data_IF_808877781615
#
_entry.id   IF_808877781615
#
_cell.length_a   1.000
_cell.length_b   1.000
_cell.length_c   1.000
_cell.angle_alpha   90.00
_cell.angle_beta   90.00
_cell.angle_gamma   90.00
#
_symmetry.space_group_name_H-M   'P 1'
#
loop_
_entity.id
_entity.type
_entity.pdbx_description
1 polymer ?
#
# COMPACT_ATOMS: atom_id res chain seq x y z
N UNK A 1 54.06 -14.50 -53.58
CA UNK A 1 53.84 -15.31 -52.54
C UNK A 1 53.82 -14.65 -51.47
N UNK A 2 52.30 -13.92 -51.03
CA UNK A 2 51.05 -14.36 -50.52
C UNK A 2 50.93 -14.06 -49.29
N UNK A 3 50.08 -13.24 -48.88
CA UNK A 3 48.73 -13.00 -48.56
C UNK A 3 48.72 -14.61 -47.81
N UNK A 4 49.11 -14.11 -46.17
CA UNK A 4 48.78 -15.07 -45.51
C UNK A 4 48.55 -13.93 -44.06
N UNK A 5 48.77 -12.25 -43.56
CA UNK A 5 49.46 -12.26 -42.27
C UNK A 5 48.24 -11.09 -42.29
N UNK A 6 46.95 -10.32 -42.95
CA UNK A 6 46.06 -9.72 -42.69
C UNK A 6 44.85 -9.76 -42.51
N UNK A 7 44.73 -11.74 -42.15
CA UNK A 7 43.36 -12.17 -42.69
C UNK A 7 42.90 -12.90 -40.96
N UNK A 8 43.77 -12.30 -39.96
CA UNK A 8 43.32 -13.29 -38.45
C UNK A 8 43.32 -12.43 -37.81
N UNK A 9 43.28 -10.85 -37.92
CA UNK A 9 42.44 -10.21 -37.16
C UNK A 9 41.55 -9.08 -36.88
N UNK A 10 40.46 -9.47 -38.10
CA UNK A 10 39.30 -9.31 -37.77
C UNK A 10 38.42 -10.20 -37.41
N UNK A 11 38.30 -10.98 -36.88
CA UNK A 11 37.67 -12.15 -36.48
C UNK A 11 37.84 -12.46 -34.90
N UNK A 12 38.40 -11.60 -33.94
CA UNK A 12 37.68 -11.37 -32.65
C UNK A 12 37.00 -10.21 -31.99
N UNK A 13 36.13 -9.83 -33.26
CA UNK A 13 34.67 -9.15 -32.20
C UNK A 13 34.18 -10.74 -31.97
N UNK A 14 34.78 -10.87 -30.67
CA UNK A 14 33.93 -11.98 -29.54
C UNK A 14 32.64 -10.47 -29.18
N UNK A 15 31.62 -11.04 -30.06
CA UNK A 15 30.34 -10.72 -29.56
C UNK A 15 30.23 -10.97 -27.91
N UNK A 16 30.56 -9.78 -27.33
CA UNK A 16 29.89 -10.00 -26.15
C UNK A 16 28.62 -9.53 -25.79
N UNK A 17 27.48 -10.51 -25.89
CA UNK A 17 26.14 -10.84 -25.33
C UNK A 17 26.28 -10.30 -24.60
N UNK A 18 26.43 -8.79 -24.16
CA UNK A 18 25.92 -7.90 -22.48
C UNK A 18 24.58 -8.48 -22.91
N UNK A 19 23.94 -8.97 -21.83
CA UNK A 19 22.90 -9.00 -21.66
C UNK A 19 22.38 -7.73 -21.28
N UNK A 20 20.97 -7.30 -21.48
CA UNK A 20 20.88 -6.23 -21.77
C UNK A 20 20.50 -6.02 -20.04
N UNK A 21 20.87 -4.96 -19.41
CA UNK A 21 20.29 -4.74 -17.88
C UNK A 21 19.09 -5.30 -17.42
N UNK A 22 19.20 -5.59 -16.71
CA UNK A 22 17.09 -5.44 -16.32
C UNK A 22 17.10 -4.53 -15.83
N UNK A 23 15.88 -3.86 -16.27
CA UNK A 23 15.01 -2.80 -16.14
C UNK A 23 14.36 -2.55 -15.01
N UNK A 24 14.10 -1.94 -14.49
CA UNK A 24 13.40 -1.23 -13.33
C UNK A 24 11.77 -2.19 -13.07
N UNK A 25 11.12 -1.90 -14.40
CA UNK A 25 10.05 -2.75 -14.91
C UNK A 25 10.09 -3.91 -15.04
N UNK A 26 11.24 -4.50 -15.25
CA UNK A 26 11.17 -5.91 -15.42
C UNK A 26 11.34 -6.90 -13.67
N UNK A 27 12.43 -5.83 -13.11
CA UNK A 27 12.06 -5.92 -11.33
C UNK A 27 11.50 -6.21 -10.99
N UNK A 28 10.35 -5.58 -11.11
CA UNK A 28 8.44 -5.16 -10.60
C UNK A 28 7.81 -6.47 -11.40
N UNK A 29 8.00 -6.71 -12.26
CA UNK A 29 7.50 -7.77 -12.87
C UNK A 29 7.87 -9.20 -12.41
N UNK A 30 8.92 -9.25 -12.06
CA UNK A 30 9.44 -10.50 -11.04
C UNK A 30 9.11 -10.62 -9.52
N UNK A 31 9.21 -9.51 -9.61
CA UNK A 31 8.49 -9.68 -8.36
C UNK A 31 6.96 -9.53 -8.01
N UNK A 32 5.85 -9.29 -8.57
CA UNK A 32 4.85 -9.72 -9.54
C UNK A 32 4.87 -11.09 -9.27
N UNK A 33 5.29 -11.57 -10.13
CA UNK A 33 5.43 -13.25 -10.36
C UNK A 33 5.50 -13.81 -9.13
N UNK A 34 6.53 -13.34 -8.24
CA UNK A 34 6.72 -14.33 -6.90
C UNK A 34 5.60 -13.90 -6.05
N UNK A 35 5.09 -12.96 -5.95
CA UNK A 35 3.77 -12.63 -5.09
C UNK A 35 2.91 -13.78 -6.23
N UNK A 36 2.40 -13.90 -7.45
CA UNK A 36 1.42 -15.03 -7.74
C UNK A 36 1.69 -16.32 -7.85
N UNK A 37 3.28 -16.66 -7.10
CA UNK A 37 3.56 -17.79 -7.06
C UNK A 37 3.35 -18.34 -5.17
N UNK A 38 3.09 -17.21 -4.43
CA UNK A 38 3.39 -17.17 -2.96
C UNK A 38 1.40 -17.45 -2.88
N UNK A 39 0.66 -16.65 -3.56
CA UNK A 39 -0.70 -16.73 -3.51
C UNK A 39 -1.06 -18.24 -4.07
N UNK A 40 -0.82 -18.84 -5.23
CA UNK A 40 -0.53 -20.35 -5.50
C UNK A 40 -0.60 -21.20 -4.67
N UNK A 41 0.55 -21.05 -4.10
CA UNK A 41 0.37 -22.09 -2.76
C UNK A 41 -0.24 -21.43 -1.21
N UNK A 42 -0.39 -20.37 -1.05
CA UNK A 42 -1.51 -20.35 -0.03
C UNK A 42 -2.69 -20.90 -0.34
N UNK A 43 -3.29 -20.59 -1.53
CA UNK A 43 -4.63 -21.00 -2.24
C UNK A 43 -4.89 -22.88 -1.80
N UNK A 44 -3.84 -23.69 -2.66
CA UNK A 44 -3.51 -24.86 -2.47
C UNK A 44 -3.58 -25.41 -0.76
N UNK A 45 -3.41 -24.52 0.39
CA UNK A 45 -3.59 -24.82 2.03
C UNK A 45 -4.16 -24.21 2.15
N UNK A 46 -5.53 -23.35 1.84
CA UNK A 46 -6.75 -23.16 2.07
C UNK A 46 -7.72 -24.37 1.60
N UNK A 47 -7.71 -24.71 0.04
CA UNK A 47 -8.14 -25.94 -0.21
C UNK A 47 -8.07 -26.94 0.58
N UNK A 48 -6.80 -27.55 1.09
CA UNK A 48 -6.56 -28.74 1.96
C UNK A 48 -7.05 -28.77 3.59
N UNK A 49 -6.86 -26.71 3.94
CA UNK A 49 -7.75 -26.90 5.43
C UNK A 49 -9.42 -27.03 4.90
N UNK A 50 -9.72 -26.41 4.11
CA UNK A 50 -11.36 -26.49 3.98
C UNK A 50 -11.66 -28.02 3.68
N UNK A 51 -10.72 -28.59 3.19
CA UNK A 51 -11.11 -30.33 2.94
C UNK A 51 -10.74 -31.50 4.32
N UNK A 52 -10.38 -30.25 5.41
CA UNK A 52 -10.03 -31.41 5.83
C UNK A 52 -8.79 -32.28 6.51
N UNK A 53 -7.68 -31.80 5.44
CA UNK A 53 -6.24 -32.59 4.76
C UNK A 53 -5.11 -31.96 4.96
N UNK A 54 -5.51 -31.34 6.06
CA UNK A 54 -4.35 -30.25 6.16
C UNK A 54 -3.17 -30.74 7.39
N UNK A 55 -2.13 -31.25 6.95
CA UNK A 55 -1.34 -31.87 7.70
C UNK A 55 -0.53 -31.34 8.12
N UNK A 56 -0.28 -31.15 9.43
CA UNK A 56 0.38 -30.04 10.47
C UNK A 56 2.27 -30.32 9.90
N UNK A 57 2.60 -30.74 9.71
CA UNK A 57 3.96 -30.96 9.83
C UNK A 57 4.05 -31.56 7.69
N UNK A 58 3.93 -31.77 6.99
CA UNK A 58 3.71 -31.33 5.59
C UNK A 58 3.70 -29.95 5.35
N UNK A 59 2.88 -28.99 6.21
CA UNK A 59 2.03 -27.71 5.81
C UNK A 59 3.16 -26.83 6.59
N UNK A 60 4.10 -27.04 7.26
CA UNK A 60 5.06 -26.07 7.72
C UNK A 60 6.23 -25.82 6.89
N UNK A 61 6.48 -27.04 6.06
CA UNK A 61 7.55 -26.90 5.28
C UNK A 61 6.98 -26.39 4.10
N UNK A 62 5.72 -26.84 3.84
CA UNK A 62 5.42 -25.28 2.33
C UNK A 62 5.36 -24.32 2.64
N UNK A 63 5.22 -24.09 3.66
CA UNK A 63 4.82 -22.39 4.32
C UNK A 63 6.14 -22.48 4.51
N UNK A 64 7.30 -22.81 4.97
CA UNK A 64 8.63 -22.72 4.93
C UNK A 64 9.36 -22.21 3.18
N UNK A 65 8.70 -22.94 2.36
CA UNK A 65 9.33 -22.73 0.78
C UNK A 65 8.32 -21.23 0.76
N UNK A 66 7.05 -21.17 0.97
CA UNK A 66 6.74 -20.00 0.26
C UNK A 66 7.11 -18.64 0.89
N UNK A 67 7.42 -18.81 2.65
CA UNK A 67 7.97 -17.66 2.89
C UNK A 67 9.66 -17.69 2.59
N UNK A 68 10.21 -18.37 1.96
CA UNK A 68 11.79 -18.13 1.34
C UNK A 68 11.79 -17.47 0.44
N UNK A 69 10.38 -17.30 -0.38
CA UNK A 69 10.23 -16.43 -1.60
C UNK A 69 9.98 -14.66 -1.17
N UNK A 70 10.01 -14.40 0.10
CA UNK A 70 9.68 -13.22 0.80
C UNK A 70 11.29 -12.33 0.61
N UNK A 71 12.60 -12.82 1.15
CA UNK A 71 13.78 -12.35 0.37
C UNK A 71 13.97 -11.86 -0.64
N UNK A 72 13.55 -12.55 -1.94
CA UNK A 72 13.88 -12.46 -3.43
C UNK A 72 12.79 -11.58 -3.56
N UNK A 73 11.22 -11.77 -3.80
CA UNK A 73 10.43 -10.70 -3.52
C UNK A 73 11.00 -9.10 -2.90
N UNK A 74 11.36 -9.10 -1.89
CA UNK A 74 11.84 -7.74 -1.04
C UNK A 74 12.75 -6.87 -2.06
N UNK A 75 13.82 -8.09 -2.65
CA UNK A 75 15.38 -7.62 -3.79
C UNK A 75 14.55 -6.57 -4.86
N UNK A 76 13.86 -7.59 -5.18
CA UNK A 76 13.34 -6.95 -6.66
C UNK A 76 12.47 -5.73 -6.59
N UNK A 77 11.63 -5.52 -5.68
CA UNK A 77 11.18 -4.42 -4.96
C UNK A 77 12.46 -3.09 -5.06
N UNK A 78 13.30 -3.61 -4.24
CA UNK A 78 14.30 -2.74 -4.32
C UNK A 78 14.81 -2.21 -5.19
N UNK A 79 15.48 -3.02 -5.84
CA UNK A 79 15.63 -2.81 -7.30
C UNK A 79 14.96 -1.82 -8.61
N UNK A 80 13.66 -2.08 -8.57
CA UNK A 80 12.77 -1.40 -9.05
C UNK A 80 12.42 0.34 -8.55
N UNK A 81 12.58 -0.05 -7.00
CA UNK A 81 12.33 1.51 -6.55
C UNK A 81 13.58 1.76 -6.68
N UNK A 82 15.01 1.94 -6.74
CA UNK A 82 15.79 2.61 -6.75
C UNK A 82 15.98 2.34 -8.00
N UNK A 83 15.87 2.11 -9.43
CA UNK A 83 15.06 2.33 -10.57
C UNK A 83 14.25 3.74 -11.07
N UNK A 84 13.45 3.59 -9.83
CA UNK A 84 12.39 4.59 -10.10
C UNK A 84 10.88 4.13 -10.13
N UNK A 85 10.53 3.17 -10.19
CA UNK A 85 9.70 2.27 -10.01
C UNK A 85 8.64 2.42 -8.58
N UNK A 86 7.58 3.77 -9.40
CA UNK A 86 6.72 3.90 -8.16
C UNK A 86 6.23 3.27 -7.08
N UNK A 87 5.23 2.22 -7.96
CA UNK A 87 4.12 1.16 -7.31
C UNK A 87 5.33 0.45 -6.23
N UNK A 88 6.43 -0.02 -7.62
CA UNK A 88 7.29 -0.93 -6.27
C UNK A 88 7.73 -0.13 -4.76
N UNK A 89 8.27 1.12 -5.09
CA UNK A 89 8.49 2.26 -3.87
C UNK A 89 7.90 1.92 -2.72
N UNK A 90 6.19 2.07 -3.72
CA UNK A 90 5.31 1.88 -2.58
C UNK A 90 5.03 0.49 -1.81
N UNK A 91 5.10 -0.67 -2.47
CA UNK A 91 5.13 -1.99 -2.06
C UNK A 91 6.01 -2.57 -1.22
N UNK A 92 7.65 -2.00 -1.12
CA UNK A 92 8.75 -1.80 -0.71
C UNK A 92 8.32 -0.99 0.87
N UNK A 93 7.83 0.11 0.97
CA UNK A 93 7.57 0.92 1.73
C UNK A 93 6.19 0.29 2.83
N UNK A 94 5.66 -0.23 2.02
CA UNK A 94 4.49 -1.63 3.23
C UNK A 94 5.42 -2.64 3.22
N UNK A 95 5.84 -3.27 2.82
CA UNK A 95 6.79 -4.43 3.47
C UNK A 95 7.23 -4.28 4.53
N UNK A 96 8.30 -2.59 4.52
CA UNK A 96 9.40 -2.58 5.68
C UNK A 96 8.64 -1.52 6.63
N UNK A 97 7.19 -1.69 6.94
CA UNK A 97 6.53 -1.14 7.49
C UNK A 97 5.67 -1.94 8.74
N UNK A 98 6.09 -2.06 9.98
CA UNK A 98 5.90 -2.81 10.84
C UNK A 98 5.70 -2.22 12.33
N UNK A 99 4.56 -3.07 13.04
CA UNK A 99 4.82 -2.37 14.46
C UNK A 99 5.50 -1.85 15.57
N UNK A 100 6.74 -2.15 15.35
CA UNK A 100 8.05 -1.94 16.20
C UNK A 100 8.71 -1.54 15.34
N UNK A 101 8.64 -0.58 15.01
CA UNK A 101 9.84 0.08 14.29
C UNK A 101 10.83 1.17 15.23
N UNK A 102 11.90 1.16 14.76
CA UNK A 102 12.72 2.32 15.65
C UNK A 102 12.49 3.70 14.56
N UNK A 103 13.11 4.73 15.10
CA UNK A 103 12.65 6.06 14.25
C UNK A 103 13.58 6.01 12.92
N UNK A 104 14.84 5.17 12.82
CA UNK A 104 15.45 5.14 11.91
C UNK A 104 14.85 4.37 10.59
N UNK A 105 14.17 2.84 10.68
CA UNK A 105 13.01 2.23 10.22
C UNK A 105 11.99 2.86 9.85
N UNK A 106 11.46 3.85 10.39
CA UNK A 106 10.38 4.50 10.51
C UNK A 106 10.63 5.95 9.24
N UNK A 107 11.64 6.59 9.37
CA UNK A 107 12.09 7.04 8.89
C UNK A 107 12.38 6.72 7.10
N UNK A 108 12.66 5.63 7.18
CA UNK A 108 13.23 5.16 5.43
C UNK A 108 12.08 4.85 4.61
N UNK A 109 10.48 4.45 6.09
CA UNK A 109 9.49 4.30 5.32
C UNK A 109 8.92 4.84 4.85
N UNK A 110 9.16 6.42 5.86
CA UNK A 110 8.28 7.56 5.20
C UNK A 110 9.22 8.08 4.27
N UNK A 111 10.35 7.74 4.17
CA UNK A 111 11.01 8.96 3.06
C UNK A 111 10.51 7.72 1.23
N UNK A 112 10.29 6.94 1.23
CA UNK A 112 9.44 5.65 0.16
C UNK A 112 8.22 6.29 0.04
N UNK A 113 7.31 6.33 1.13
CA UNK A 113 5.96 7.16 0.64
C UNK A 113 6.04 7.80 0.78
N UNK A 114 6.44 8.71 0.80
CA UNK A 114 6.75 10.22 0.54
C UNK A 114 7.33 10.72 -0.96
N UNK A 115 8.11 9.90 -1.65
CA UNK A 115 8.62 9.66 -2.87
C UNK A 115 7.53 9.34 -4.27
N UNK A 116 7.21 7.76 -3.36
CA UNK A 116 5.82 7.86 -4.43
C UNK A 116 4.18 8.65 -4.30
N UNK A 117 4.25 9.15 -3.17
CA UNK A 117 3.48 10.47 -3.23
C UNK A 117 3.82 11.37 -4.30
N UNK A 118 4.87 12.15 -3.75
CA UNK A 118 5.40 13.21 -4.94
C UNK A 118 5.55 12.86 -6.64
N UNK A 119 5.62 11.45 -6.93
CA UNK A 119 5.50 11.00 -8.07
C UNK A 119 4.16 10.23 -8.63
N UNK A 120 3.41 10.74 -7.95
CA UNK A 120 2.00 10.92 -8.42
C UNK A 120 0.92 9.40 -7.33
N UNK A 121 1.08 9.18 -6.27
CA UNK A 121 0.37 7.47 -6.53
C UNK A 121 0.12 8.52 -5.48
N UNK A 122 -1.51 7.82 -5.87
CA UNK A 122 -2.36 8.30 -4.47
C UNK A 122 -2.53 7.02 -3.59
N UNK A 123 -2.65 5.71 -3.74
CA UNK A 123 -2.52 5.04 -2.43
C UNK A 123 -1.22 5.14 -1.88
N UNK A 124 -0.32 5.96 -1.80
CA UNK A 124 1.09 6.32 -1.30
C UNK A 124 0.62 7.46 -0.22
N UNK A 125 -0.13 8.55 -0.59
CA UNK A 125 -0.59 9.63 -0.14
C UNK A 125 -1.70 9.29 0.60
N UNK A 126 -2.40 8.18 0.73
CA UNK A 126 -3.37 7.79 1.70
C UNK A 126 -2.63 7.41 2.93
N UNK A 127 -1.69 5.96 2.70
CA UNK A 127 -0.65 5.52 3.53
C UNK A 127 0.17 6.25 4.31
N UNK A 128 0.51 7.41 3.78
CA UNK A 128 1.05 8.23 4.48
C UNK A 128 0.49 8.84 5.85
N UNK A 129 -0.50 8.93 5.92
CA UNK A 129 -1.68 9.23 7.12
C UNK A 129 -1.44 8.08 8.46
N UNK A 130 -1.50 7.21 8.04
CA UNK A 130 -1.59 6.17 8.87
C UNK A 130 -0.15 5.74 9.56
N UNK A 131 0.79 5.66 8.69
CA UNK A 131 2.14 5.29 8.61
C UNK A 131 2.90 6.57 8.80
N UNK A 132 2.66 7.53 8.89
CA UNK A 132 4.06 8.78 8.55
C UNK A 132 3.17 9.79 9.83
N UNK A 133 2.66 10.51 8.96
CA UNK A 133 1.90 11.80 9.60
C UNK A 133 1.36 11.35 11.13
N UNK A 134 0.67 10.30 11.19
CA UNK A 134 0.13 9.49 12.71
C UNK A 134 -0.23 10.85 13.60
N UNK A 135 -0.85 11.80 12.82
CA UNK A 135 -1.84 12.72 13.44
C UNK A 135 -2.57 12.52 14.92
N UNK A 136 -3.23 11.91 14.45
CA UNK A 136 -4.51 11.56 15.16
C UNK A 136 -4.13 10.36 16.34
N UNK A 137 -2.62 10.50 16.38
CA UNK A 137 -2.20 9.54 17.45
C UNK A 137 -2.05 10.56 19.10
N UNK A 138 -1.78 11.75 18.20
CA UNK A 138 -0.83 12.98 18.90
C UNK A 138 -2.20 14.22 19.54
N UNK A 139 -3.42 14.42 18.67
CA UNK A 139 -4.38 15.37 18.63
C UNK A 139 -3.75 16.76 18.03
N UNK A 140 -2.69 16.39 17.08
CA UNK A 140 -2.19 17.81 16.50
C UNK A 140 -2.55 18.34 15.29
N UNK A 141 -3.72 18.16 14.77
CA UNK A 141 -4.65 18.41 13.56
C UNK A 141 -4.17 19.54 12.87
N UNK A 142 -3.66 21.16 13.93
CA UNK A 142 -2.84 22.05 13.09
C UNK A 142 -1.65 22.52 12.83
N UNK A 143 -0.88 20.78 13.16
CA UNK A 143 0.69 21.01 12.73
C UNK A 143 0.66 21.05 11.15
N UNK A 144 1.99 22.26 10.88
CA UNK A 144 1.84 22.28 9.74
C UNK A 144 2.38 21.56 8.40
N UNK A 145 2.72 20.12 8.92
CA UNK A 145 3.18 18.66 8.26
C UNK A 145 1.46 18.39 7.75
N UNK A 146 0.80 18.20 8.49
CA UNK A 146 -0.55 17.86 8.75
C UNK A 146 -1.62 18.40 7.77
N UNK A 147 -1.24 19.91 8.00
CA UNK A 147 -1.83 20.78 6.86
C UNK A 147 -1.70 20.95 5.58
N UNK A 148 -0.41 20.66 5.21
CA UNK A 148 0.06 20.58 4.46
C UNK A 148 0.14 19.31 3.17
N UNK A 149 -0.33 18.02 3.97
CA UNK A 149 -0.70 16.57 4.01
C UNK A 149 -2.28 16.82 3.24
N UNK A 150 -2.78 17.53 4.09
CA UNK A 150 -4.68 17.43 3.67
C UNK A 150 -5.00 18.10 2.05
N UNK A 151 -3.83 18.99 2.13
CA UNK A 151 -4.24 20.07 1.23
C UNK A 151 -3.44 18.98 -0.74
N UNK A 152 -2.42 18.20 -0.41
CA UNK A 152 -2.29 17.60 -1.16
C UNK A 152 -3.18 16.46 -1.20
N UNK A 153 -3.77 15.85 -0.46
CA UNK A 153 -4.55 14.82 -0.67
C UNK A 153 -6.10 15.40 -1.33
N UNK A 154 -6.22 16.73 -0.71
CA UNK A 154 -7.72 17.00 -1.67
C UNK A 154 -7.54 17.36 -3.36
N UNK A 155 -5.90 17.44 -3.23
CA UNK A 155 -5.42 17.99 -4.68
C UNK A 155 -5.40 16.67 -5.74
N UNK A 156 -5.11 15.45 -5.04
CA UNK A 156 -4.64 14.22 -5.12
C UNK A 156 -6.40 13.70 -5.57
N UNK A 157 -7.50 14.24 -4.77
CA UNK A 157 -8.75 13.23 -5.31
C UNK A 157 -9.11 14.17 -6.28
N UNK A 158 -9.11 15.39 -6.71
CA UNK A 158 -9.50 15.80 -7.87
C UNK A 158 -8.78 15.15 -9.00
N UNK A 159 -8.27 14.46 -9.24
CA UNK A 159 -7.33 13.52 -10.80
C UNK A 159 -7.27 12.14 -10.18
N UNK A 160 -7.64 11.76 -11.91
CA UNK A 160 -7.59 10.38 -11.38
C UNK A 160 -5.94 10.05 -11.68
N UNK A 161 -6.08 8.87 -10.73
CA UNK A 161 -4.64 8.09 -10.46
C UNK A 161 -4.12 7.49 -11.53
N UNK A 162 -2.49 8.09 -12.39
CA UNK A 162 -1.97 7.61 -13.16
C UNK A 162 -1.49 6.11 -13.08
N UNK A 163 -1.57 5.31 -12.06
CA UNK A 163 -1.21 4.78 -11.70
C UNK A 163 -2.74 3.45 -11.44
N UNK A 164 -3.98 3.80 -11.98
CA UNK A 164 -5.02 3.37 -11.52
C UNK A 164 -5.15 1.97 -12.03
N UNK A 165 -4.39 1.05 -12.91
CA UNK A 165 -3.98 0.39 -13.55
C UNK A 165 -3.51 -1.03 -12.72
N UNK A 166 -2.92 -0.18 -11.29
CA UNK A 166 -2.24 -0.64 -10.53
C UNK A 166 -2.70 -1.50 -9.11
N UNK A 167 -4.08 -1.30 -9.48
CA UNK A 167 -5.16 -1.90 -7.87
C UNK A 167 -5.68 -2.94 -8.35
N UNK A 168 -5.85 -3.30 -6.96
CA UNK A 168 -5.61 -3.16 -5.54
C UNK A 168 -4.36 -2.94 -5.20
N UNK A 169 -4.42 -2.05 -4.50
CA UNK A 169 -2.98 -1.94 -3.18
C UNK A 169 -3.18 -2.38 -1.82
N UNK A 170 -1.56 -2.74 -1.41
CA UNK A 170 -2.02 -3.24 0.09
C UNK A 170 -1.65 -1.69 0.89
N UNK A 171 -2.50 -1.85 1.90
CA UNK A 171 -2.60 -0.85 3.06
C UNK A 171 -2.30 -1.25 4.23
N UNK A 172 -1.29 -0.65 5.43
CA UNK A 172 -1.56 -1.53 6.78
C UNK A 172 -2.50 -0.97 7.58
N UNK A 173 -3.30 -0.20 7.31
CA UNK A 173 -4.64 0.38 8.51
C UNK A 173 -5.22 0.60 7.48
N UNK A 174 -6.69 0.19 7.96
CA UNK A 174 -7.95 1.06 7.08
C UNK A 174 -8.75 1.73 7.92
N UNK A 175 -8.97 2.90 8.11
CA UNK A 175 -9.96 3.73 8.84
C UNK A 175 -11.36 3.31 7.72
N UNK A 176 -11.72 2.94 7.07
CA UNK A 176 -13.15 2.68 6.46
C UNK A 176 -13.32 1.54 6.14
N UNK A 177 -12.43 0.12 6.28
CA UNK A 177 -12.63 -0.88 6.01
C UNK A 177 -12.12 -2.02 7.23
N UNK A 178 -11.39 -1.42 8.12
CA UNK A 178 -11.18 -2.36 9.07
C UNK A 178 -11.90 -1.76 10.21
N UNK A 179 -12.44 -2.67 11.65
CA UNK A 179 -12.93 -2.51 12.52
C UNK A 179 -11.82 -2.73 13.09
N UNK A 180 -10.94 -1.68 13.71
CA UNK A 180 -9.54 -1.03 14.81
C UNK A 180 -10.53 -1.57 16.20
N UNK A 181 -12.06 -2.00 16.02
CA UNK A 181 -12.53 -2.18 17.36
C UNK A 181 -12.84 -4.17 17.80
N UNK A 182 -12.78 -4.57 16.73
CA UNK A 182 -13.30 -6.24 16.32
C UNK A 182 -11.82 -6.98 17.87
N UNK A 183 -12.50 -7.73 18.44
CA UNK A 183 -11.97 -8.55 19.13
C UNK A 183 -10.58 -9.64 18.19
N UNK A 184 -9.49 -9.68 18.34
CA UNK A 184 -8.62 -10.28 17.59
C UNK A 184 -9.44 -11.93 17.28
N UNK A 185 -9.83 -12.41 16.31
CA UNK A 185 -10.57 -14.17 16.27
C UNK A 185 -8.98 -15.13 16.50
N UNK A 186 -9.48 -15.76 17.70
CA UNK A 186 -8.84 -16.25 18.85
C UNK A 186 -8.46 -17.83 17.95
N UNK A 187 -9.28 -17.92 16.85
CA UNK A 187 -9.14 -18.91 15.75
C UNK A 187 -8.08 -18.62 14.52
N UNK A 188 -7.08 -19.17 15.34
CA UNK A 188 -5.75 -18.54 13.72
C UNK A 188 -5.60 -19.34 12.73
N UNK A 189 -6.82 -19.92 11.90
CA UNK A 189 -6.74 -20.27 10.72
C UNK A 189 -6.52 -19.97 9.77
N UNK A 190 -5.74 -20.38 8.59
CA UNK A 190 -4.95 -20.20 7.28
C UNK A 190 -6.34 -19.09 6.89
N UNK A 191 -7.26 -19.49 6.73
CA UNK A 191 -8.82 -18.62 5.83
C UNK A 191 -8.56 -17.70 6.80
N UNK A 192 -8.80 -17.63 7.99
CA UNK A 192 -8.79 -16.42 8.82
C UNK A 192 -7.58 -15.33 8.91
N UNK A 193 -6.19 -15.65 8.69
CA UNK A 193 -4.97 -14.95 8.12
C UNK A 193 -4.99 -14.23 6.82
N UNK A 194 -5.74 -15.11 5.95
CA UNK A 194 -5.64 -15.02 4.21
C UNK A 194 -7.42 -13.45 4.25
N UNK A 195 -8.03 -14.06 5.28
CA UNK A 195 -8.98 -13.03 5.05
C UNK A 195 -8.92 -11.61 5.49
N UNK A 196 -7.87 -11.45 6.53
CA UNK A 196 -7.09 -10.34 6.56
C UNK A 196 -6.39 -9.26 5.99
N UNK A 197 -5.01 -10.42 5.48
CA UNK A 197 -4.41 -10.08 4.57
C UNK A 197 -5.62 -9.13 3.12
N UNK A 198 -6.48 -9.96 2.67
CA UNK A 198 -7.00 -9.51 1.62
C UNK A 198 -8.00 -8.53 1.96
N UNK A 199 -8.57 -8.38 3.36
CA UNK A 199 -9.36 -7.24 4.05
C UNK A 199 -7.84 -5.46 3.99
N UNK A 200 -6.91 -5.97 3.43
CA UNK A 200 -5.76 -4.60 3.38
C UNK A 200 -5.75 -4.64 1.82
N UNK A 201 -6.29 -4.86 1.16
CA UNK A 201 -5.58 -4.78 -0.54
C UNK A 201 -7.47 -3.87 -0.74
N UNK A 202 -7.03 -2.79 -1.20
CA UNK A 202 -8.25 -1.82 -1.67
C UNK A 202 -8.01 -1.52 -3.02
N UNK A 203 -9.31 -1.87 -3.48
CA UNK A 203 -9.47 -1.05 -4.92
C UNK A 203 -9.49 0.72 -4.62
N UNK A 204 -9.19 0.67 -5.85
CA UNK A 204 -8.95 2.64 -6.15
C UNK A 204 -10.33 3.30 -5.55
N UNK A 205 -11.63 3.11 -6.02
CA UNK A 205 -12.25 3.45 -5.06
C UNK A 205 -12.31 3.32 -3.32
N UNK A 206 -12.13 2.50 -3.08
CA UNK A 206 -11.51 2.05 -1.62
C UNK A 206 -10.55 2.92 -1.23
N UNK A 207 -9.35 3.52 -1.92
CA UNK A 207 -8.50 4.56 -1.37
C UNK A 207 -9.21 5.88 -1.59
N UNK A 208 -10.42 6.21 -2.43
CA UNK A 208 -10.61 7.62 -2.56
C UNK A 208 -11.83 7.88 -1.09
N UNK A 209 -12.69 6.70 -0.70
CA UNK A 209 -13.15 6.64 0.45
C UNK A 209 -12.19 6.69 1.67
N UNK A 210 -11.50 6.02 1.41
CA UNK A 210 -10.33 6.29 2.58
C UNK A 210 -10.09 7.50 2.46
N UNK A 211 -9.31 8.15 1.79
CA UNK A 211 -8.71 9.36 1.68
C UNK A 211 -10.17 10.79 1.84
N UNK A 212 -11.31 10.46 1.49
CA UNK A 212 -13.10 11.65 2.18
C UNK A 212 -12.89 11.17 3.37
N UNK A 213 -12.59 9.75 4.07
CA UNK A 213 -12.80 9.88 5.45
C UNK A 213 -11.60 10.69 6.25
N UNK A 214 -10.39 10.36 5.99
CA UNK A 214 -9.27 11.04 6.66
C UNK A 214 -9.70 12.93 6.68
N UNK A 215 -9.91 13.23 5.42
CA UNK A 215 -10.23 14.61 5.31
C UNK A 215 -11.80 15.14 6.00
N UNK A 216 -12.77 14.35 6.27
CA UNK A 216 -13.64 14.29 6.94
C UNK A 216 -13.41 14.65 8.26
N UNK A 217 -12.52 13.30 9.12
CA UNK A 217 -11.90 12.84 10.39
C UNK A 217 -10.97 13.73 10.77
N UNK A 218 -10.26 14.65 10.05
CA UNK A 218 -9.00 15.88 10.57
C UNK A 218 -9.19 16.70 9.99
N UNK A 219 -9.89 16.72 9.54
CA UNK A 219 -9.88 18.29 8.97
C UNK A 219 -11.05 19.27 9.81
N UNK A 220 -9.92 20.30 10.89
CA UNK A 220 -10.84 21.07 11.64
C UNK A 220 -9.93 22.60 11.60
N UNK A 221 -11.12 23.69 11.84
CA UNK A 221 -10.80 24.91 11.89
C UNK A 221 -9.70 25.49 13.06
N UNK A 222 -9.22 26.54 13.21
CA UNK A 222 -8.81 27.12 14.09
C UNK A 222 -9.49 27.29 15.53
N UNK A 223 -10.57 27.16 15.46
CA UNK A 223 -10.93 26.71 16.88
C UNK A 223 -11.52 25.16 17.24
N UNK A 224 -10.16 24.39 16.53
CA UNK A 224 -11.00 23.24 17.03
C UNK A 224 -12.26 22.53 16.38
N UNK A 225 -12.86 22.98 15.71
CA UNK A 225 -14.47 22.51 15.34
C UNK A 225 -13.99 22.13 13.88
N UNK A 226 -14.80 20.66 13.45
CA UNK A 226 -14.47 20.18 12.19
C UNK A 226 -15.18 21.47 11.11
N UNK A 227 -14.17 20.93 9.86
CA UNK A 227 -14.67 22.41 8.96
C UNK A 227 -15.95 22.04 8.23
N UNK A 228 -17.02 22.74 7.78
CA UNK A 228 -18.24 22.71 7.10
C UNK A 228 -18.13 21.64 5.90
N UNK A 229 -16.77 21.76 5.39
CA UNK A 229 -17.30 20.37 4.45
C UNK A 229 -16.69 19.08 5.03
N UNK A 230 -16.56 18.76 6.02
CA UNK A 230 -16.02 17.45 6.72
C UNK A 230 -17.69 16.30 6.39
N UNK A 231 -18.97 17.13 6.59
CA UNK A 231 -19.83 15.83 6.21
C UNK A 231 -20.23 15.68 4.89
N UNK A 232 -19.75 16.60 3.83
CA UNK A 232 -19.49 16.41 2.24
C UNK A 232 -18.80 15.19 2.30
N UNK A 233 -17.60 15.06 2.67
CA UNK A 233 -16.38 14.31 2.70
C UNK A 233 -17.10 12.80 2.94
N UNK A 234 -17.56 13.20 4.26
CA UNK A 234 -18.03 12.15 5.01
C UNK A 234 -19.38 11.18 4.06
N UNK A 235 -19.96 11.93 3.83
CA UNK A 235 -21.01 11.49 2.66
C UNK A 235 -20.66 10.83 1.84
N UNK A 236 -19.25 11.18 1.06
CA UNK A 236 -18.10 10.46 -0.29
C UNK A 236 -17.97 9.53 0.04
N UNK A 237 -17.01 9.49 1.21
CA UNK A 237 -16.65 8.24 1.94
C UNK A 237 -17.89 7.19 2.26
N UNK A 238 -18.79 7.17 3.11
CA UNK A 238 -19.72 6.47 3.23
C UNK A 238 -20.32 6.00 1.46
N UNK A 239 -20.55 7.12 0.70
CA UNK A 239 -21.19 6.13 -0.34
C UNK A 239 -20.09 5.08 -1.38
N UNK A 240 -18.80 5.47 -0.97
CA UNK A 240 -17.76 4.39 -1.42
C UNK A 240 -17.60 3.06 -0.64
N UNK A 241 -18.49 3.76 0.43
CA UNK A 241 -18.60 2.16 1.56
C UNK A 241 -18.33 1.97 2.57
N UNK A 242 -17.33 3.33 3.00
CA UNK A 242 -16.65 3.49 4.18
C UNK A 242 -17.82 2.83 5.64
N UNK A 243 -17.20 2.30 6.58
CA UNK A 243 -18.43 2.00 7.59
C UNK A 243 -18.68 2.40 8.72
N UNK A 244 -17.74 4.29 8.77
CA UNK A 244 -17.70 5.57 9.44
C UNK A 244 -17.64 4.46 10.93
N UNK A 245 -16.24 3.70 11.26
CA UNK A 245 -15.93 3.58 12.40
C UNK A 245 -15.28 4.53 13.44
N UNK A 246 -15.61 5.46 12.99
CA UNK A 246 -15.16 6.70 14.36
C UNK A 246 -16.99 7.39 14.91
N UNK A 247 -17.73 7.01 14.31
CA UNK A 247 -19.07 7.47 14.27
C UNK A 247 -19.43 8.73 14.02
N UNK A 248 -18.75 9.32 13.35
CA UNK A 248 -18.63 11.09 12.72
C UNK A 248 -20.00 11.64 12.12
N UNK A 249 -21.08 10.39 11.76
CA UNK A 249 -21.93 10.60 11.14
C UNK A 249 -22.93 11.70 12.11
N UNK A 250 -23.37 10.59 13.18
CA UNK A 250 -24.50 11.15 14.32
C UNK A 250 -23.66 12.33 14.59
N UNK A 251 -22.38 12.52 14.76
CA UNK A 251 -21.82 14.10 15.46
C UNK A 251 -22.10 15.07 14.16
N UNK A 252 -21.45 14.75 13.13
CA UNK A 252 -21.72 16.20 11.51
C UNK A 252 -23.11 16.22 11.51
N UNK A 253 -24.32 15.51 11.66
CA UNK A 253 -25.71 15.78 11.39
C UNK A 253 -26.19 16.81 12.58
N UNK A 254 -25.44 16.54 13.81
CA UNK A 254 -26.23 17.44 14.94
C UNK A 254 -25.67 18.84 14.94
N UNK A 255 -23.84 18.77 14.74
CA UNK A 255 -23.44 20.03 14.15
C UNK A 255 -23.63 20.76 12.93
N UNK A 256 -24.12 20.45 11.87
CA UNK A 256 -24.43 20.73 10.68
C UNK A 256 -25.41 20.37 10.08
N UNK A 257 -26.44 19.56 10.30
CA UNK A 257 -27.73 19.06 10.36
C UNK A 257 -28.44 20.15 10.09
N UNK A 258 -28.62 20.32 11.24
CA UNK A 258 -29.46 21.79 12.08
C UNK A 258 -29.82 23.29 10.70
N UNK A 259 -28.82 23.43 9.98
CA UNK A 259 -28.38 24.31 9.35
C UNK A 259 -29.20 24.83 7.70
N UNK A 260 -30.01 23.43 7.43
CA UNK A 260 -30.66 23.44 6.28
C UNK A 260 -31.97 23.48 6.48
N UNK A 261 -32.76 24.06 8.05
CA UNK A 261 -33.50 24.08 8.37
C UNK A 261 -34.13 25.42 8.90
N UNK A 262 -33.23 26.13 8.29
CA UNK A 262 -33.74 28.05 8.54
C UNK A 262 -33.46 28.70 7.49
#
# INVERSE_FOLDING_TARGET
>A
MKLVLAAVLLLLSSAVFASEPTTPDEYFEQARQKTEQMTQVLDELLQREADGKLDPKAETATLQRAMAIAPQFKHDLQMASQGGHIVATYLLANMDSKPTQTTEERKQVCELLQKAMDAGLFAATVAYFSQCDKVYMRYDFRSAVHLKYLEQLRQRLERVDEYQDNYPLPIKRSFCFQDLRAPLKTERTLANLQAEAKALLLSYDQYRAEAYYILASTSFTEKGQPEKLSLDYLNQALALGCTDTLELKDYYEKEFGGAQAK
#
